data_IF_801545527439
#
_entry.id   IF_801545527439
#
_cell.length_a   1.000
_cell.length_b   1.000
_cell.length_c   1.000
_cell.angle_alpha   90.00
_cell.angle_beta   90.00
_cell.angle_gamma   90.00
#
_symmetry.space_group_name_H-M   'P 1'
#
loop_
_entity.id
_entity.type
_entity.pdbx_description
1 polymer ?
#
# COMPACT_ATOMS: atom_id res chain seq x y z
N UNK A 1 -15.32 -25.04 -1.08
CA UNK A 1 -14.50 -24.78 -2.26
C UNK A 1 -15.32 -26.51 -2.84
N UNK A 2 -16.04 -26.15 -4.00
CA UNK A 2 -16.28 -27.27 -5.14
C UNK A 2 -15.47 -26.96 -6.67
N UNK A 3 -15.24 -28.17 -7.00
CA UNK A 3 -14.19 -28.29 -8.11
C UNK A 3 -14.41 -29.28 -8.75
N UNK A 4 -14.31 -29.22 -9.52
CA UNK A 4 -14.37 -30.25 -11.36
C UNK A 4 -13.27 -30.66 -11.72
N UNK A 5 -12.66 -31.15 -11.93
CA UNK A 5 -11.22 -31.45 -12.82
C UNK A 5 -11.45 -32.44 -13.92
N UNK A 6 -11.15 -32.02 -15.22
CA UNK A 6 -10.94 -32.66 -16.07
C UNK A 6 -9.52 -32.50 -17.14
N UNK A 7 -8.90 -33.51 -17.61
CA UNK A 7 -7.51 -33.33 -17.77
C UNK A 7 -7.32 -32.00 -18.50
N UNK A 8 -8.15 -31.25 -19.11
CA UNK A 8 -8.05 -30.11 -19.98
C UNK A 8 -8.65 -28.63 -19.39
N UNK A 9 -9.57 -29.01 -18.35
CA UNK A 9 -10.79 -27.94 -17.38
C UNK A 9 -10.84 -27.75 -15.60
N UNK A 10 -10.24 -26.99 -15.37
CA UNK A 10 -10.86 -27.18 -13.90
C UNK A 10 -12.05 -26.16 -13.93
N UNK A 11 -13.17 -26.51 -13.36
CA UNK A 11 -14.08 -25.59 -12.86
C UNK A 11 -14.23 -26.02 -11.68
N UNK A 12 -14.88 -24.61 -11.38
CA UNK A 12 -15.58 -24.42 -9.58
C UNK A 12 -15.79 -23.06 -8.99
N UNK A 13 -16.14 -23.08 -7.69
CA UNK A 13 -16.74 -22.01 -6.93
C UNK A 13 -15.75 -22.07 -5.83
N UNK A 14 -15.62 -20.75 -5.56
CA UNK A 14 -14.82 -20.48 -4.20
C UNK A 14 -16.57 -19.45 -3.41
N UNK A 15 -17.13 -20.25 -2.66
CA UNK A 15 -17.77 -19.74 -1.68
C UNK A 15 -17.27 -19.63 -0.42
N UNK A 16 -17.93 -18.30 0.14
CA UNK A 16 -17.71 -18.10 1.82
C UNK A 16 -18.13 -17.07 2.32
N UNK A 17 -19.27 -18.01 3.11
CA UNK A 17 -20.33 -16.83 3.72
C UNK A 17 -20.13 -16.40 5.45
N UNK A 18 -20.25 -15.62 5.27
CA UNK A 18 -20.17 -15.14 7.42
C UNK A 18 -19.27 -15.81 8.13
N UNK A 19 -17.97 -15.56 7.19
CA UNK A 19 -16.57 -16.56 7.73
C UNK A 19 -15.90 -15.58 8.78
N UNK A 20 -15.44 -15.76 10.60
CA UNK A 20 -14.93 -15.50 11.47
C UNK A 20 -13.71 -16.20 11.94
N UNK A 21 -12.89 -15.62 11.40
CA UNK A 21 -11.07 -16.20 11.87
C UNK A 21 -10.21 -15.47 13.05
N UNK A 22 -10.08 -16.30 13.97
CA UNK A 22 -9.46 -15.38 15.29
C UNK A 22 -8.21 -16.61 15.30
N UNK A 23 -7.10 -16.16 15.37
CA UNK A 23 -5.90 -16.51 15.90
C UNK A 23 -5.61 -15.98 17.02
N UNK A 24 -4.98 -16.60 18.09
CA UNK A 24 -4.89 -16.33 19.26
C UNK A 24 -3.99 -17.16 19.90
N UNK A 25 -3.25 -16.43 21.07
CA UNK A 25 -2.24 -17.22 21.89
C UNK A 25 -2.72 -16.37 23.18
N UNK A 26 -2.84 -17.62 24.14
CA UNK A 26 -3.71 -16.74 25.63
C UNK A 26 -4.44 -15.80 25.68
N UNK A 27 -5.02 -15.42 26.60
CA UNK A 27 -6.23 -14.53 26.92
C UNK A 27 -6.13 -13.17 26.95
N UNK A 28 -6.23 -12.40 25.94
CA UNK A 28 -5.45 -10.92 25.76
C UNK A 28 -6.47 -10.28 27.31
N UNK A 29 -5.95 -9.48 27.95
CA UNK A 29 -6.50 -8.73 29.04
C UNK A 29 -5.37 -7.51 29.51
N UNK A 30 -5.96 -6.60 30.02
CA UNK A 30 -5.37 -5.49 30.47
C UNK A 30 -4.01 -6.03 32.04
N UNK A 31 -4.33 -7.52 32.52
CA UNK A 31 -3.72 -7.97 32.94
C UNK A 31 -2.63 -9.21 32.70
N UNK A 32 -2.71 -9.29 30.63
CA UNK A 32 -2.15 -10.38 30.37
C UNK A 32 -1.58 -9.33 29.09
N UNK A 33 -1.38 -8.58 28.97
CA UNK A 33 -0.61 -7.86 28.11
C UNK A 33 0.10 -8.24 27.27
N UNK A 34 0.99 -9.45 27.27
CA UNK A 34 1.89 -10.61 26.74
C UNK A 34 1.13 -11.68 25.57
N UNK A 35 -0.48 -11.17 25.56
CA UNK A 35 -0.93 -12.33 24.92
C UNK A 35 -0.89 -11.64 23.26
N UNK A 36 -1.19 -12.69 22.52
CA UNK A 36 -1.63 -12.08 21.17
C UNK A 36 -2.99 -12.48 20.20
N UNK A 37 -3.66 -11.99 19.76
CA UNK A 37 -4.78 -12.02 19.20
C UNK A 37 -5.09 -11.70 17.86
N UNK A 38 -5.50 -11.77 16.48
CA UNK A 38 -5.72 -11.29 15.43
C UNK A 38 -6.82 -11.95 14.80
N UNK A 39 -8.31 -10.95 14.48
CA UNK A 39 -9.50 -11.04 14.41
C UNK A 39 -9.43 -10.83 12.93
N UNK A 40 -10.37 -11.96 11.75
CA UNK A 40 -10.74 -11.33 10.77
C UNK A 40 -12.64 -11.38 10.56
N UNK A 41 -13.14 -10.59 10.36
CA UNK A 41 -14.78 -10.46 10.79
C UNK A 41 -15.09 -10.32 9.29
N UNK A 42 -16.73 -11.10 9.39
CA UNK A 42 -17.38 -11.01 7.69
C UNK A 42 -16.90 -11.50 6.55
N UNK A 43 -15.98 -12.06 6.54
CA UNK A 43 -15.28 -12.89 5.88
C UNK A 43 -16.16 -13.21 4.31
N UNK A 44 -16.37 -12.90 3.17
CA UNK A 44 -17.32 -13.18 2.36
C UNK A 44 -16.84 -13.08 1.02
N UNK A 45 -17.38 -14.16 0.43
CA UNK A 45 -16.04 -14.39 -1.23
C UNK A 45 -17.43 -15.07 -1.66
N UNK A 46 -17.69 -14.75 -3.33
CA UNK A 46 -18.67 -15.91 -3.79
C UNK A 46 -17.56 -15.67 -5.33
N UNK A 47 -16.96 -16.34 -5.72
CA UNK A 47 -15.66 -16.52 -6.83
C UNK A 47 -16.41 -17.61 -7.60
N UNK A 48 -17.03 -17.93 -8.69
CA UNK A 48 -17.08 -19.21 -9.72
C UNK A 48 -15.99 -18.95 -10.59
N UNK A 49 -15.26 -20.02 -10.85
CA UNK A 49 -13.97 -20.21 -12.12
C UNK A 49 -14.02 -21.07 -12.66
N UNK A 50 -13.90 -21.14 -14.09
CA UNK A 50 -13.38 -21.39 -15.32
C UNK A 50 -11.77 -21.59 -15.64
N UNK A 51 -11.07 -23.07 -15.47
CA UNK A 51 -9.63 -22.44 -15.74
C UNK A 51 -9.18 -22.87 -16.84
N UNK A 52 -8.87 -23.46 -17.91
CA UNK A 52 -8.44 -24.14 -19.00
C UNK A 52 -7.56 -24.17 -19.39
N UNK A 53 -6.67 -25.48 -18.80
CA UNK A 53 -5.11 -25.92 -18.78
C UNK A 53 -4.37 -25.90 -20.11
N UNK A 54 -5.33 -26.27 -21.14
CA UNK A 54 -5.13 -26.66 -22.14
C UNK A 54 -4.64 -25.29 -23.13
N UNK A 55 -4.91 -24.27 -22.30
CA UNK A 55 -4.80 -22.35 -23.11
C UNK A 55 -3.37 -22.33 -23.17
N UNK A 56 -3.15 -22.55 -24.50
CA UNK A 56 -1.65 -22.02 -25.13
C UNK A 56 -0.64 -20.66 -24.96
N UNK A 57 -2.03 -20.22 -25.92
CA UNK A 57 -1.49 -18.68 -25.86
C UNK A 57 -2.65 -17.25 -25.31
N UNK A 58 -1.67 -17.67 -23.99
CA UNK A 58 -1.90 -16.68 -23.12
C UNK A 58 -2.36 -14.80 -23.07
N UNK A 59 -3.26 -14.39 -23.55
CA UNK A 59 -3.53 -12.61 -23.50
C UNK A 59 -2.18 -11.86 -23.21
N UNK A 60 -1.70 -11.55 -23.52
CA UNK A 60 -0.63 -10.40 -22.65
C UNK A 60 -1.36 -9.04 -22.71
N UNK A 61 -1.86 -9.15 -21.22
CA UNK A 61 -2.53 -7.87 -20.69
C UNK A 61 -1.64 -6.70 -20.26
N UNK A 62 -0.77 -6.95 -20.04
CA UNK A 62 0.43 -5.81 -19.84
C UNK A 62 1.13 -5.06 -21.19
N UNK A 63 1.21 -5.49 -22.59
CA UNK A 63 1.41 -5.07 -23.59
C UNK A 63 -0.13 -4.43 -24.47
N UNK A 64 -1.26 -4.48 -24.01
CA UNK A 64 -2.17 -3.83 -24.18
C UNK A 64 -2.45 -2.21 -23.81
N UNK A 65 -2.07 -0.96 -24.55
CA UNK A 65 -2.84 0.49 -24.57
C UNK A 65 -3.86 0.69 -24.51
N UNK A 66 -4.66 0.32 -23.73
CA UNK A 66 -6.22 0.46 -23.50
C UNK A 66 -7.01 -0.18 -22.64
N UNK A 67 -6.63 -0.87 -22.18
CA UNK A 67 -7.35 -2.11 -21.56
C UNK A 67 -8.80 -2.09 -21.64
N UNK A 68 -9.20 -2.09 -23.09
CA UNK A 68 -10.58 -2.33 -23.46
C UNK A 68 -10.84 -3.70 -22.96
N UNK A 69 -10.39 -4.83 -22.81
CA UNK A 69 -10.79 -5.86 -21.75
C UNK A 69 -10.93 -6.04 -20.58
N UNK A 70 -10.82 -5.07 -19.95
CA UNK A 70 -10.91 -4.55 -18.62
C UNK A 70 -12.51 -3.97 -18.10
N UNK A 71 -12.57 -2.94 -19.56
CA UNK A 71 -13.62 -2.42 -19.20
C UNK A 71 -14.90 -3.24 -19.16
N UNK A 72 -14.97 -4.66 -20.03
CA UNK A 72 -15.75 -5.46 -20.15
C UNK A 72 -16.16 -6.44 -18.93
N UNK A 73 -15.28 -6.31 -17.68
CA UNK A 73 -15.37 -6.69 -16.39
C UNK A 73 -16.26 -5.34 -15.48
N UNK A 74 -17.00 -5.96 -14.75
CA UNK A 74 -17.83 -5.61 -13.17
C UNK A 74 -18.02 -4.09 -13.28
N UNK A 75 -18.01 -3.31 -14.44
CA UNK A 75 -18.05 -1.84 -14.12
C UNK A 75 -19.02 -1.39 -13.34
N UNK A 76 -19.68 -0.93 -12.05
CA UNK A 76 -20.75 -1.08 -11.52
C UNK A 76 -22.06 -1.87 -10.92
N UNK A 77 -20.67 -3.54 -10.61
CA UNK A 77 -21.38 -4.56 -10.09
C UNK A 77 -21.20 -4.66 -8.64
N UNK A 78 -22.11 -5.29 -8.05
CA UNK A 78 -21.75 -5.04 -6.56
C UNK A 78 -20.74 -6.24 -6.41
N UNK A 79 -19.55 -5.78 -5.22
CA UNK A 79 -18.93 -6.63 -4.60
C UNK A 79 -19.19 -7.87 -3.99
N UNK A 80 -18.16 -9.23 -4.61
CA UNK A 80 -18.14 -10.49 -4.30
C UNK A 80 -17.34 -10.75 -3.48
N UNK A 81 -16.28 -9.80 -3.13
CA UNK A 81 -15.37 -10.20 -1.94
C UNK A 81 -15.22 -8.92 -1.26
N UNK A 82 -15.79 -9.55 0.33
CA UNK A 82 -16.04 -8.55 1.24
C UNK A 82 -15.00 -9.08 2.82
N UNK A 83 -14.42 -7.98 3.51
CA UNK A 83 -13.91 -8.00 4.78
C UNK A 83 -14.42 -6.95 5.70
N UNK A 84 -15.30 -7.52 6.55
CA UNK A 84 -15.98 -6.66 7.36
C UNK A 84 -14.86 -5.47 8.42
N UNK A 85 -14.13 -6.24 8.93
CA UNK A 85 -12.72 -5.57 9.34
C UNK A 85 -11.32 -6.55 9.83
N UNK A 86 -10.49 -5.92 9.92
CA UNK A 86 -9.21 -7.07 10.45
C UNK A 86 -8.68 -6.28 11.32
N UNK A 87 -8.80 -7.06 13.09
CA UNK A 87 -7.94 -6.15 14.16
C UNK A 87 -7.44 -6.97 14.84
N UNK A 88 -6.45 -6.30 15.62
CA UNK A 88 -5.70 -7.23 16.88
C UNK A 88 -6.12 -6.30 18.23
N UNK A 89 -5.35 -7.46 19.09
CA UNK A 89 -4.79 -7.17 20.62
C UNK A 89 -3.68 -6.24 20.57
N UNK A 90 -2.80 -6.27 19.37
CA UNK A 90 -1.29 -5.44 19.36
C UNK A 90 -1.47 -4.34 18.50
N UNK A 91 -1.38 -3.34 18.72
CA UNK A 91 -0.77 -2.81 17.21
C UNK A 91 0.34 -3.02 16.30
N UNK A 92 0.66 -2.07 15.04
CA UNK A 92 1.53 -2.06 14.42
C UNK A 92 3.15 -1.88 15.17
N UNK A 93 3.71 -1.72 16.44
CA UNK A 93 4.10 -1.64 16.71
C UNK A 93 4.38 -2.19 18.22
N UNK A 94 3.06 -3.48 18.27
CA UNK A 94 3.56 -4.54 19.20
C UNK A 94 3.09 -3.99 20.21
N UNK A 95 2.54 -3.00 20.94
CA UNK A 95 2.10 -2.73 22.29
C UNK A 95 0.33 -3.24 22.34
N UNK A 96 0.35 -3.30 23.52
CA UNK A 96 -1.11 -3.71 23.84
C UNK A 96 -2.25 -2.91 23.75
N UNK A 97 -3.23 -3.10 22.89
CA UNK A 97 -4.49 -2.23 22.65
C UNK A 97 -5.93 -3.04 23.36
N UNK A 98 -6.02 -1.96 24.44
CA UNK A 98 -7.37 -2.71 25.01
C UNK A 98 -8.23 -2.31 24.27
N UNK A 99 -9.11 -2.12 23.52
CA UNK A 99 -10.13 -1.86 23.13
C UNK A 99 -10.01 -2.42 21.09
N UNK A 100 -8.96 -3.53 21.11
CA UNK A 100 -8.43 -3.46 19.75
C UNK A 100 -7.64 -2.58 18.95
N UNK A 101 -6.57 -2.64 18.26
CA UNK A 101 -6.55 -2.16 17.01
C UNK A 101 -6.89 -2.77 15.73
N UNK A 102 -7.92 -1.75 14.59
CA UNK A 102 -8.49 -1.96 13.88
C UNK A 102 -7.44 -1.37 12.66
N UNK A 103 -7.13 -2.47 11.88
CA UNK A 103 -6.23 -2.47 10.45
C UNK A 103 -6.78 -2.02 9.41
N UNK A 104 -8.16 -2.81 9.14
CA UNK A 104 -8.67 -2.20 8.01
C UNK A 104 -10.32 -2.77 8.86
N UNK A 105 -11.46 -1.35 8.44
CA UNK A 105 -12.58 -1.81 8.63
C UNK A 105 -12.73 -0.95 10.12
N UNK A 106 -13.88 -1.22 10.49
CA UNK A 106 -14.12 -0.48 11.93
C UNK A 106 -15.09 -1.47 12.92
N UNK A 107 -15.89 -1.33 13.85
CA UNK A 107 -16.26 -2.54 14.83
C UNK A 107 -17.73 -2.44 13.63
N UNK A 108 -18.58 -3.66 14.11
CA UNK A 108 -19.46 -4.56 12.96
C UNK A 108 -20.72 -3.26 13.08
N UNK A 109 -21.04 -2.87 14.28
CA UNK A 109 -21.81 -1.58 13.90
C UNK A 109 -22.21 -0.63 12.98
N UNK A 110 -20.82 -0.12 12.47
CA UNK A 110 -21.21 0.83 11.63
C UNK A 110 -21.17 0.68 9.75
N UNK A 111 -21.51 -0.91 9.74
CA UNK A 111 -22.12 -1.25 8.65
C UNK A 111 -20.72 -0.58 7.11
N UNK A 112 -19.88 -1.03 7.84
CA UNK A 112 -18.94 -0.29 6.61
C UNK A 112 -17.68 -1.87 6.60
N UNK A 113 -17.96 -2.06 4.67
CA UNK A 113 -16.38 -2.84 4.69
C UNK A 113 -15.51 -2.35 4.61
N UNK A 114 -14.33 -3.20 5.98
CA UNK A 114 -12.62 -2.48 5.84
C UNK A 114 -12.25 -2.61 4.43
N UNK A 115 -12.45 -3.76 3.63
CA UNK A 115 -12.26 -4.09 2.55
C UNK A 115 -13.37 -4.74 1.44
N UNK A 116 -13.15 -4.14 0.28
CA UNK A 116 -14.30 -4.83 -0.80
C UNK A 116 -13.81 -4.45 -2.14
N UNK A 117 -14.33 -5.60 -2.79
CA UNK A 117 -13.90 -5.62 -4.29
C UNK A 117 -14.49 -6.91 -4.92
N UNK A 118 -14.70 -6.25 -6.59
CA UNK A 118 -15.40 -7.08 -7.42
C UNK A 118 -14.33 -7.97 -8.23
N UNK A 119 -14.49 -9.22 -7.58
CA UNK A 119 -13.12 -10.61 -8.19
C UNK A 119 -14.25 -11.20 -9.32
N UNK A 120 -13.34 -10.95 -10.77
CA UNK A 120 -14.24 -11.94 -11.65
C UNK A 120 -12.94 -13.12 -12.32
N UNK A 121 -12.84 -14.20 -12.46
CA UNK A 121 -12.35 -15.39 -13.05
C UNK A 121 -12.72 -15.53 -14.70
N UNK A 122 -12.07 -15.48 -15.73
CA UNK A 122 -12.47 -15.41 -16.98
C UNK A 122 -11.34 -15.50 -17.90
N UNK A 123 -11.22 -16.44 -18.62
CA UNK A 123 -10.05 -17.23 -19.22
C UNK A 123 -8.86 -17.04 -19.15
N UNK A 124 -8.96 -17.54 -17.84
CA UNK A 124 -7.72 -18.00 -16.85
C UNK A 124 -7.33 -16.48 -16.29
N UNK A 125 -7.46 -15.36 -16.19
CA UNK A 125 -7.14 -14.74 -15.78
C UNK A 125 -8.34 -14.12 -14.56
N UNK A 126 -7.56 -14.08 -13.31
CA UNK A 126 -8.15 -13.38 -12.56
C UNK A 126 -8.54 -11.46 -12.03
N UNK A 127 -9.35 -11.24 -12.29
CA UNK A 127 -9.08 -9.39 -12.26
C UNK A 127 -10.54 -8.92 -11.31
N UNK A 128 -9.76 -7.67 -10.47
CA UNK A 128 -10.39 -7.09 -9.22
C UNK A 128 -10.92 -5.61 -9.74
N UNK A 129 -11.76 -5.66 -10.24
CA UNK A 129 -12.46 -4.21 -10.78
C UNK A 129 -12.58 -3.61 -8.98
N UNK A 130 -12.19 -2.22 -9.10
CA UNK A 130 -12.44 -1.75 -7.47
C UNK A 130 -12.25 -2.22 -6.54
N UNK A 131 -11.18 -2.98 -5.99
CA UNK A 131 -10.53 -3.13 -4.77
C UNK A 131 -10.59 -1.73 -3.97
N UNK A 132 -11.14 -1.55 -3.22
CA UNK A 132 -11.09 -0.83 -1.62
C UNK A 132 -11.08 -1.14 -0.39
N UNK A 133 -9.69 -1.12 0.06
CA UNK A 133 -9.08 -1.09 2.05
C UNK A 133 -10.08 0.38 2.26
N UNK A 134 -10.37 0.45 3.72
CA UNK A 134 -10.96 1.45 4.39
C UNK A 134 -10.45 1.31 5.34
N UNK A 135 -9.42 2.05 6.70
CA UNK A 135 -8.85 2.03 7.62
C UNK A 135 -9.90 3.44 8.21
N UNK A 136 -10.05 2.92 9.49
CA UNK A 136 -10.92 4.03 10.42
C UNK A 136 -9.99 3.86 11.56
N UNK A 137 -10.19 5.06 12.37
CA UNK A 137 -9.83 5.75 13.83
C UNK A 137 -10.74 5.48 14.85
N UNK A 138 -10.44 5.27 15.86
CA UNK A 138 -11.21 5.02 17.31
C UNK A 138 -11.50 6.14 17.04
N UNK A 139 -13.06 6.62 17.87
CA UNK A 139 -13.44 8.31 18.12
C UNK A 139 -12.22 9.02 18.97
N UNK A 140 -12.19 10.25 18.78
CA UNK A 140 -11.23 11.05 19.78
C UNK A 140 -12.13 11.62 20.63
N UNK A 141 -13.51 11.56 20.66
CA UNK A 141 -14.16 11.92 22.04
C UNK A 141 -14.67 13.45 21.74
N UNK A 142 -14.27 14.05 20.90
CA UNK A 142 -14.00 15.68 20.67
C UNK A 142 -14.89 15.78 19.48
N UNK A 143 -15.79 17.28 19.66
CA UNK A 143 -16.56 17.79 18.55
C UNK A 143 -17.88 16.78 17.90
N UNK A 144 -18.64 17.25 17.11
CA UNK A 144 -19.69 16.69 16.57
C UNK A 144 -19.47 15.23 16.13
N UNK A 145 -18.32 14.10 16.03
CA UNK A 145 -18.11 13.08 15.61
C UNK A 145 -17.79 12.49 16.61
N UNK A 146 -17.58 12.89 18.21
CA UNK A 146 -16.73 12.66 18.89
C UNK A 146 -17.18 10.88 19.37
N UNK A 147 -18.17 9.99 18.91
CA UNK A 147 -18.52 8.93 18.97
C UNK A 147 -18.72 8.01 17.61
N UNK A 148 -18.43 8.41 16.51
CA UNK A 148 -18.16 7.87 15.32
C UNK A 148 -16.69 7.60 14.95
N UNK A 149 -16.05 6.29 14.37
CA UNK A 149 -15.16 5.94 14.15
C UNK A 149 -14.75 6.52 13.34
N UNK A 150 -13.75 7.47 12.37
CA UNK A 150 -12.93 8.40 11.48
C UNK A 150 -12.41 7.41 10.14
N UNK A 151 -12.85 7.85 9.36
CA UNK A 151 -12.41 7.41 8.04
C UNK A 151 -10.68 7.42 7.70
N UNK A 152 -9.69 7.27 7.96
CA UNK A 152 -8.10 7.56 8.03
C UNK A 152 -7.72 6.77 6.89
N UNK A 153 -7.81 7.21 5.65
CA UNK A 153 -7.46 7.06 4.61
C UNK A 153 -7.86 5.87 3.95
N UNK A 154 -7.93 5.82 2.57
CA UNK A 154 -8.08 4.44 1.61
C UNK A 154 -7.05 4.11 0.34
N UNK A 155 -6.75 2.74 0.28
CA UNK A 155 -5.96 2.34 -0.51
C UNK A 155 -7.25 2.01 -2.02
N UNK A 156 -7.72 2.77 -3.17
CA UNK A 156 -8.12 1.90 -4.00
C UNK A 156 -6.97 1.43 -4.90
N UNK A 157 -7.61 0.27 -5.42
CA UNK A 157 -6.95 -0.37 -6.74
C UNK A 157 -8.04 -0.05 -7.94
N UNK A 158 -7.51 0.33 -8.80
CA UNK A 158 -8.64 0.46 -10.69
C UNK A 158 -8.34 -1.08 -11.54
N UNK A 159 -7.16 -1.25 -11.47
CA UNK A 159 -7.24 -2.37 -12.18
C UNK A 159 -6.15 -3.53 -11.92
N UNK A 160 -6.72 -4.30 -10.75
CA UNK A 160 -5.64 -5.26 -10.40
C UNK A 160 -5.73 -6.83 -11.23
N UNK A 161 -4.74 -7.35 -11.86
CA UNK A 161 -5.22 -8.47 -12.62
C UNK A 161 -4.32 -9.70 -12.34
N UNK A 162 -4.42 -10.90 -12.14
CA UNK A 162 -3.21 -11.72 -12.50
C UNK A 162 -3.83 -13.11 -13.26
N UNK A 163 -3.15 -12.87 -14.86
CA UNK A 163 -3.11 -13.84 -15.60
C UNK A 163 -2.76 -15.26 -15.48
N UNK A 164 -3.07 -16.50 -15.18
CA UNK A 164 -2.63 -17.32 -14.83
C UNK A 164 -1.99 -18.21 -15.66
N UNK A 165 -2.95 -18.09 -16.71
CA UNK A 165 -2.15 -18.62 -18.46
C UNK A 165 -2.34 -20.16 -18.30
N UNK A 166 -1.35 -21.03 -18.20
CA UNK A 166 -1.64 -22.56 -18.83
C UNK A 166 -0.89 -23.21 -17.49
N UNK A 167 -1.07 -21.78 -16.29
CA UNK A 167 -0.11 -22.65 -14.93
C UNK A 167 1.34 -22.29 -15.08
N UNK A 168 1.48 -22.35 -16.28
CA UNK A 168 3.26 -21.98 -15.80
C UNK A 168 3.89 -20.74 -16.07
N UNK A 169 4.41 -20.63 -14.36
CA UNK A 169 5.06 -18.90 -14.06
C UNK A 169 5.92 -18.51 -15.46
N UNK A 170 6.41 -18.92 -16.37
CA UNK A 170 7.10 -17.63 -17.51
C UNK A 170 5.63 -17.46 -18.23
N UNK A 171 4.69 -17.85 -18.13
CA UNK A 171 3.41 -17.67 -19.07
C UNK A 171 2.91 -16.30 -18.12
N UNK A 172 2.54 -16.47 -16.84
CA UNK A 172 1.78 -15.72 -16.27
C UNK A 172 2.18 -14.24 -16.43
N UNK A 173 1.12 -13.67 -15.67
CA UNK A 173 1.25 -12.00 -15.50
C UNK A 173 0.60 -11.47 -14.58
N UNK A 174 0.92 -10.58 -13.76
CA UNK A 174 0.41 -9.79 -12.30
C UNK A 174 0.01 -8.01 -13.15
N UNK A 175 -0.87 -7.50 -12.43
CA UNK A 175 -0.65 -6.11 -12.62
C UNK A 175 -1.30 -5.55 -11.65
N UNK A 176 -1.16 -4.30 -10.98
CA UNK A 176 -2.23 -3.27 -9.62
C UNK A 176 -1.55 -2.26 -9.97
N UNK A 177 -2.77 -1.30 -9.89
CA UNK A 177 -3.04 0.48 -10.23
C UNK A 177 -3.55 0.73 -8.85
N UNK A 178 -2.95 1.30 -7.55
CA UNK A 178 -2.98 1.61 -6.51
C UNK A 178 -3.25 3.16 -6.35
N UNK A 179 -4.21 3.35 -5.77
CA UNK A 179 -4.41 4.63 -5.81
C UNK A 179 -4.31 5.10 -3.77
N UNK A 180 -3.66 5.23 -3.14
CA UNK A 180 -3.42 5.68 -1.31
C UNK A 180 -3.74 7.36 -1.51
N UNK A 181 -5.13 7.63 -0.60
CA UNK A 181 -5.50 8.79 -0.12
C UNK A 181 -5.23 9.22 1.14
N UNK A 182 -4.56 10.13 1.61
CA UNK A 182 -4.71 10.22 2.87
C UNK A 182 -4.41 9.68 3.82
N UNK A 183 -3.61 8.29 3.94
CA UNK A 183 -3.40 7.39 4.67
C UNK A 183 -2.58 7.94 6.12
N UNK A 184 -2.83 7.72 7.24
CA UNK A 184 -2.16 8.27 8.15
C UNK A 184 -0.98 7.18 8.29
N UNK A 185 0.42 6.96 8.32
CA UNK A 185 1.10 6.02 9.07
C UNK A 185 1.96 6.06 10.18
N UNK A 186 1.59 7.23 11.08
CA UNK A 186 1.56 7.62 12.32
C UNK A 186 1.60 5.81 13.25
N UNK A 187 0.27 5.36 13.01
CA UNK A 187 0.30 3.98 14.00
C UNK A 187 1.29 3.02 13.46
N UNK A 188 1.92 2.86 12.32
CA UNK A 188 3.05 1.88 11.76
C UNK A 188 4.38 1.96 11.67
N UNK A 189 4.31 3.35 12.19
CA UNK A 189 5.98 3.69 12.78
C UNK A 189 6.39 3.94 13.87
N UNK A 190 7.58 3.63 14.22
CA UNK A 190 7.56 3.73 16.04
C UNK A 190 7.60 4.81 16.87
N UNK A 191 7.81 4.78 17.61
CA UNK A 191 7.30 6.14 18.35
C UNK A 191 8.45 7.01 18.60
N UNK A 192 8.13 8.48 17.98
CA UNK A 192 8.61 9.92 17.98
C UNK A 192 8.25 10.39 19.18
N UNK A 193 9.33 11.11 19.68
CA UNK A 193 9.36 11.98 20.98
C UNK A 193 8.81 13.19 20.37
N UNK A 194 8.45 13.92 19.51
CA UNK A 194 7.88 14.91 18.99
C UNK A 194 6.75 14.42 17.84
N UNK A 195 5.52 15.36 18.18
CA UNK A 195 4.09 14.80 17.75
C UNK A 195 4.22 15.31 15.97
N UNK A 196 3.87 14.15 15.03
CA UNK A 196 3.76 14.29 13.60
C UNK A 196 2.96 13.98 12.77
N UNK A 197 2.55 14.36 12.04
CA UNK A 197 1.02 14.77 10.75
C UNK A 197 1.43 12.72 9.94
N UNK A 198 1.51 11.54 10.24
CA UNK A 198 1.72 10.77 9.21
C UNK A 198 1.26 10.35 7.85
N UNK A 199 0.44 11.36 7.28
CA UNK A 199 -0.35 10.99 6.52
C UNK A 199 0.55 11.27 5.21
N UNK A 200 -0.04 10.50 4.10
CA UNK A 200 0.81 10.31 2.33
C UNK A 200 -0.67 10.02 1.69
N UNK A 201 -0.09 10.73 0.25
CA UNK A 201 -1.04 10.15 -0.49
C UNK A 201 0.20 9.91 -1.46
N UNK A 202 -0.06 8.63 -2.47
CA UNK A 202 0.82 7.91 -3.65
C UNK A 202 -0.26 7.45 -4.85
N UNK A 203 0.42 7.06 -5.93
CA UNK A 203 -0.03 6.19 -7.14
C UNK A 203 0.84 5.48 -7.08
N UNK A 204 0.46 3.83 -6.87
CA UNK A 204 1.59 3.00 -7.17
C UNK A 204 1.22 1.94 -8.65
N UNK A 205 1.71 1.61 -9.13
CA UNK A 205 1.65 0.52 -10.44
C UNK A 205 2.44 -0.25 -10.38
N UNK A 206 2.45 -1.89 -10.53
CA UNK A 206 2.87 -2.60 -9.95
C UNK A 206 2.55 -3.68 -11.38
N UNK A 207 3.44 -4.22 -12.54
CA UNK A 207 3.30 -4.60 -13.62
C UNK A 207 4.22 -5.75 -13.41
N UNK A 208 4.00 -7.24 -13.73
CA UNK A 208 5.08 -8.24 -14.16
C UNK A 208 4.58 -8.90 -15.01
N UNK A 209 5.39 -8.58 -16.42
CA UNK A 209 5.05 -10.21 -17.35
C UNK A 209 5.37 -11.30 -17.59
N UNK A 210 5.51 -11.54 -16.26
CA UNK A 210 6.61 -13.36 -16.25
C UNK A 210 7.08 -13.81 -14.69
N UNK A 211 6.22 -14.49 -14.04
CA UNK A 211 6.40 -14.81 -12.77
C UNK A 211 7.49 -15.82 -12.22
N UNK A 212 8.31 -16.47 -13.11
CA UNK A 212 9.18 -17.52 -13.26
C UNK A 212 10.55 -16.80 -11.93
N UNK A 213 10.49 -15.36 -12.63
CA UNK A 213 11.85 -14.65 -12.14
C UNK A 213 11.45 -13.19 -11.67
N UNK A 214 9.90 -13.03 -10.83
CA UNK A 214 9.21 -11.53 -10.57
C UNK A 214 10.19 -10.26 -10.21
N UNK A 215 11.22 -10.70 -9.15
CA UNK A 215 11.94 -9.31 -9.45
C UNK A 215 12.76 -8.83 -10.63
N UNK A 216 13.16 -9.46 -11.32
CA UNK A 216 13.70 -8.84 -12.32
C UNK A 216 12.62 -8.82 -13.56
N UNK A 217 10.97 -9.13 -13.81
CA UNK A 217 10.26 -9.39 -14.48
C UNK A 217 9.25 -8.18 -14.22
N UNK A 218 9.26 -7.46 -12.72
CA UNK A 218 8.23 -6.45 -12.74
C UNK A 218 8.87 -5.56 -12.82
N UNK A 219 8.01 -4.57 -13.37
CA UNK A 219 8.16 -2.72 -13.27
C UNK A 219 7.14 -2.45 -12.18
N UNK A 220 7.70 -1.70 -11.74
CA UNK A 220 7.15 -0.78 -10.80
C UNK A 220 7.51 0.86 -10.80
N UNK A 221 6.09 1.27 -10.17
CA UNK A 221 6.56 3.07 -10.38
C UNK A 221 5.54 3.23 -9.35
N UNK A 222 6.08 4.20 -8.56
CA UNK A 222 5.22 4.61 -7.04
C UNK A 222 5.52 6.54 -7.81
N UNK A 223 4.39 7.05 -7.55
CA UNK A 223 4.55 8.47 -7.24
C UNK A 223 3.52 9.04 -5.77
N UNK A 224 4.53 9.96 -5.20
CA UNK A 224 3.76 10.42 -3.87
C UNK A 224 3.86 11.79 -4.28
N UNK A 225 2.53 12.27 -4.17
CA UNK A 225 1.97 14.21 -4.38
C UNK A 225 1.72 14.51 -2.93
N UNK A 226 1.35 13.74 -1.89
CA UNK A 226 0.98 14.38 -0.61
C UNK A 226 2.30 13.60 0.60
N UNK A 227 3.34 14.60 1.39
CA UNK A 227 3.68 13.38 2.28
C UNK A 227 4.17 14.54 3.35
N UNK A 228 3.88 14.40 4.69
CA UNK A 228 3.98 15.55 5.65
C UNK A 228 5.70 15.76 6.03
N UNK A 229 6.00 17.30 5.85
CA UNK A 229 7.37 17.84 6.28
C UNK A 229 7.87 17.10 7.02
N UNK A 230 7.83 16.21 8.13
CA UNK A 230 8.15 15.61 9.26
C UNK A 230 8.62 14.15 8.28
N UNK A 231 8.21 13.57 7.48
CA UNK A 231 7.46 12.54 7.05
C UNK A 231 9.09 12.68 5.88
N UNK A 232 8.80 13.98 5.13
CA UNK A 232 9.57 14.36 3.73
C UNK A 232 11.25 13.66 4.75
N UNK A 233 11.62 14.33 5.28
CA UNK A 233 13.37 13.97 5.68
C UNK A 233 13.28 12.71 5.27
N UNK A 234 12.91 11.90 6.05
CA UNK A 234 13.07 10.60 6.23
C UNK A 234 12.88 9.60 4.71
N UNK A 235 11.81 9.80 3.96
CA UNK A 235 11.55 9.38 2.92
C UNK A 235 12.71 9.43 1.69
N UNK A 236 13.04 11.30 1.52
CA UNK A 236 14.23 11.15 1.43
C UNK A 236 15.39 10.70 1.75
N UNK A 237 16.37 10.51 2.85
CA UNK A 237 17.10 9.74 2.89
C UNK A 237 16.83 8.14 2.28
N UNK A 238 16.08 7.67 2.52
CA UNK A 238 15.50 6.28 1.73
C UNK A 238 16.29 6.53 0.22
N UNK A 239 15.24 7.38 -0.56
CA UNK A 239 15.65 7.47 -1.89
C UNK A 239 16.92 8.36 -2.51
N UNK A 240 17.67 9.09 -2.02
CA UNK A 240 19.10 9.75 -1.79
C UNK A 240 19.42 10.36 -1.11
N UNK A 241 20.94 10.17 -1.74
CA UNK A 241 21.91 9.97 -0.88
C UNK A 241 22.45 11.36 -0.05
N UNK A 242 23.29 10.71 1.11
CA UNK A 242 23.36 11.99 2.27
C UNK A 242 23.73 13.51 1.56
N UNK A 243 24.45 13.48 0.47
CA UNK A 243 24.43 14.91 0.33
C UNK A 243 23.66 15.60 -0.01
N UNK A 244 22.82 15.09 -0.49
CA UNK A 244 21.52 15.31 -1.41
C UNK A 244 20.51 15.92 -0.31
N UNK A 245 20.03 15.11 0.89
CA UNK A 245 19.70 15.20 1.64
C UNK A 245 20.18 16.57 2.61
N UNK A 246 21.13 16.87 2.84
CA UNK A 246 22.17 18.39 3.11
C UNK A 246 21.59 19.42 2.30
N UNK A 247 21.99 19.66 1.25
CA UNK A 247 21.22 20.14 0.65
C UNK A 247 20.09 20.91 0.30
N UNK A 248 19.07 19.65 0.28
CA UNK A 248 17.67 19.97 0.31
C UNK A 248 17.22 20.74 2.05
N UNK A 249 17.75 20.31 2.92
CA UNK A 249 17.46 20.82 4.52
C UNK A 249 18.17 22.34 4.20
N UNK A 250 19.25 22.79 3.96
CA UNK A 250 20.11 23.51 4.26
C UNK A 250 19.60 25.01 3.60
N UNK A 251 18.63 25.09 2.29
CA UNK A 251 18.67 25.49 1.14
C UNK A 251 16.86 25.70 1.10
N UNK A 252 16.23 25.45 2.32
CA UNK A 252 14.85 25.47 3.09
C UNK A 252 14.12 24.83 1.74
N UNK A 253 14.22 24.17 1.13
CA UNK A 253 13.33 23.40 -0.46
C UNK A 253 12.44 22.24 0.06
N UNK A 254 11.31 23.13 -0.64
CA UNK A 254 10.23 22.09 -0.36
C UNK A 254 10.00 20.99 -1.60
N UNK A 255 9.36 20.09 -1.03
CA UNK A 255 9.93 18.44 -1.41
C UNK A 255 8.39 18.37 -2.38
N UNK A 256 7.64 18.77 -3.26
CA UNK A 256 6.55 18.54 -3.89
C UNK A 256 6.06 17.13 -4.50
N UNK A 257 6.89 16.34 -5.06
CA UNK A 257 6.72 15.32 -5.61
C UNK A 257 7.99 14.40 -5.30
N UNK A 258 7.79 13.09 -5.02
CA UNK A 258 9.02 12.32 -5.71
C UNK A 258 8.37 10.86 -5.95
N UNK A 259 8.96 10.36 -7.03
CA UNK A 259 9.14 9.39 -7.83
C UNK A 259 9.86 8.12 -7.76
N UNK A 260 9.50 6.96 -7.67
CA UNK A 260 10.59 5.93 -7.71
C UNK A 260 10.05 5.00 -8.62
N UNK A 261 10.81 4.57 -9.70
CA UNK A 261 10.64 3.26 -10.38
C UNK A 261 11.52 1.85 -10.30
N UNK A 262 10.86 0.82 -10.29
CA UNK A 262 11.95 -0.38 -10.54
C UNK A 262 11.77 -0.41 -12.12
N UNK A 263 12.73 -1.03 -12.36
CA UNK A 263 13.05 -1.78 -13.50
C UNK A 263 13.99 -2.67 -13.59
N UNK A 264 13.79 -4.15 -14.16
CA UNK A 264 15.06 -5.02 -14.49
C UNK A 264 15.39 -5.36 -12.95
N UNK A 265 15.29 -5.23 -12.03
CA UNK A 265 15.55 -5.29 -10.55
C UNK A 265 16.52 -3.73 -10.03
N UNK A 266 16.38 -2.46 -10.72
CA UNK A 266 17.02 -1.24 -10.40
C UNK A 266 16.09 -0.39 -9.97
N UNK A 267 15.79 0.23 -9.13
CA UNK A 267 15.85 1.38 -8.26
C UNK A 267 15.92 2.48 -8.97
N UNK A 268 15.08 3.57 -9.55
CA UNK A 268 15.72 4.92 -9.81
C UNK A 268 14.56 5.87 -8.72
N UNK A 269 14.99 6.93 -8.83
CA UNK A 269 14.45 7.87 -7.60
C UNK A 269 14.62 9.44 -8.33
N UNK A 270 13.60 9.42 -8.42
CA UNK A 270 13.54 11.15 -8.79
C UNK A 270 12.74 12.18 -7.70
N UNK A 271 13.73 13.31 -7.33
CA UNK A 271 12.76 14.02 -6.77
C UNK A 271 12.59 15.53 -7.36
N UNK A 272 11.25 16.28 -7.13
CA UNK A 272 11.18 17.51 -7.75
C UNK A 272 10.96 18.38 -6.36
N UNK A 273 11.76 19.58 -6.44
CA UNK A 273 12.28 20.19 -5.42
C UNK A 273 11.85 22.12 -6.01
N UNK A 274 11.33 22.44 -5.05
CA UNK A 274 10.56 23.80 -5.13
C UNK A 274 10.95 24.72 -4.42
N UNK A 275 12.06 25.88 -4.73
CA UNK A 275 12.58 26.91 -3.82
C UNK A 275 11.28 27.57 -2.64
N UNK A 276 11.00 27.65 -1.49
CA UNK A 276 10.57 28.18 -0.30
C UNK A 276 10.04 29.33 -1.17
N UNK A 277 8.93 29.96 -0.73
CA UNK A 277 8.90 31.24 -0.93
C UNK A 277 8.85 32.17 0.02
N UNK A 278 10.15 32.26 0.48
CA UNK A 278 10.26 33.21 1.69
C UNK A 278 10.51 34.80 1.43
N UNK A 279 10.30 35.20 0.41
CA UNK A 279 10.61 36.90 0.22
C UNK A 279 9.34 37.11 -0.24
N UNK A 280 8.08 38.13 0.32
CA UNK A 280 7.11 38.43 -0.56
C UNK A 280 7.28 40.04 -1.55
N UNK A 281 8.39 40.16 -1.59
CA UNK A 281 8.78 41.27 -3.28
C UNK A 281 9.56 41.03 -4.02
N UNK A 282 9.43 39.43 -4.84
CA UNK A 282 10.50 39.01 -5.55
C UNK A 282 9.31 37.97 -6.49
N UNK A 283 8.78 38.53 -7.39
CA UNK A 283 7.92 38.08 -8.29
C UNK A 283 9.38 37.18 -9.58
N UNK A 284 9.88 36.01 -8.69
CA UNK A 284 10.74 35.24 -9.82
C UNK A 284 9.92 33.89 -10.03
N UNK A 285 9.89 33.56 -11.24
CA UNK A 285 9.21 32.05 -11.44
C UNK A 285 9.91 30.66 -10.88
N UNK A 286 9.08 30.07 -10.01
CA UNK A 286 9.52 28.78 -10.04
C UNK A 286 10.25 28.70 -10.51
N UNK A 287 11.59 28.41 -10.63
CA UNK A 287 12.27 26.85 -11.55
C UNK A 287 11.95 25.66 -10.72
N UNK A 288 11.63 24.88 -11.00
CA UNK A 288 11.45 23.59 -10.49
C UNK A 288 13.06 22.60 -10.85
N UNK A 289 13.90 22.67 -9.94
CA UNK A 289 15.23 21.72 -10.53
C UNK A 289 14.48 20.19 -9.68
N UNK A 290 14.62 19.34 -10.97
CA UNK A 290 15.01 17.76 -10.67
C UNK A 290 15.70 17.30 -10.78
N UNK A 291 16.19 16.24 -9.24
CA UNK A 291 17.39 15.55 -8.78
C UNK A 291 17.33 14.21 -9.48
N UNK A 292 17.78 13.68 -10.34
CA UNK A 292 17.57 12.66 -10.20
C UNK A 292 18.71 11.53 -9.95
N UNK A 293 18.49 10.30 -9.13
CA UNK A 293 19.73 9.74 -8.71
C UNK A 293 19.79 8.24 -9.61
N UNK A 294 21.01 7.50 -9.84
CA UNK A 294 21.26 6.74 -10.18
C UNK A 294 21.17 5.58 -9.48
N UNK A 295 21.18 4.15 -11.10
CA UNK A 295 20.52 2.85 -10.34
C UNK A 295 20.97 2.45 -9.26
N UNK A 296 20.05 2.06 -8.46
CA UNK A 296 20.38 0.97 -7.30
C UNK A 296 19.80 -0.22 -7.05
N UNK A 297 20.37 -1.33 -6.87
CA UNK A 297 20.13 -2.80 -6.99
C UNK A 297 18.65 -2.50 -5.92
N UNK A 298 17.51 -3.80 -6.23
CA UNK A 298 16.40 -3.32 -5.48
C UNK A 298 17.28 -4.15 -4.03
N UNK A 299 17.71 -4.77 -3.47
CA UNK A 299 18.53 -5.26 -2.50
C UNK A 299 19.07 -4.24 -1.36
N UNK A 300 19.65 -3.54 -2.09
CA UNK A 300 20.59 -2.41 -1.86
C UNK A 300 19.71 -1.45 -1.13
N UNK A 301 18.78 -0.87 -2.14
CA UNK A 301 17.72 -0.20 -1.94
C UNK A 301 16.72 -0.81 -0.34
N UNK A 302 16.25 -1.81 -0.82
CA UNK A 302 15.62 -2.21 0.94
C UNK A 302 16.37 -2.45 1.98
N UNK A 303 17.56 -2.89 1.75
CA UNK A 303 18.74 -2.66 2.88
C UNK A 303 18.61 -1.16 3.67
N UNK A 304 18.81 -0.35 2.96
CA UNK A 304 18.66 1.22 2.77
C UNK A 304 18.03 1.62 3.83
N UNK A 305 16.50 1.04 3.61
CA UNK A 305 15.11 1.37 3.46
C UNK A 305 15.23 0.95 5.30
N UNK A 306 15.37 -0.33 5.59
CA UNK A 306 15.32 -0.54 7.19
C UNK A 306 16.34 -0.07 8.12
N UNK A 307 17.76 0.16 7.39
CA UNK A 307 18.52 0.75 8.22
C UNK A 307 17.96 2.35 8.25
N UNK A 308 17.23 2.93 7.73
CA UNK A 308 16.73 4.21 7.61
C UNK A 308 15.37 4.11 8.65
N UNK A 309 14.62 3.58 8.46
CA UNK A 309 13.61 2.99 9.97
C UNK A 309 14.25 2.83 10.85
N UNK A 310 15.04 2.18 11.21
CA UNK A 310 15.36 2.04 12.64
C UNK A 310 16.58 3.47 13.42
N UNK A 311 16.90 4.25 12.36
CA UNK A 311 17.44 5.27 12.67
C UNK A 311 16.17 6.43 13.12
N UNK A 312 15.56 6.34 12.23
CA UNK A 312 14.36 7.35 12.32
C UNK A 312 13.59 6.43 13.61
N UNK A 313 13.76 5.52 14.33
CA UNK A 313 13.48 5.02 15.61
C UNK A 313 13.85 5.83 16.86
N UNK A 314 14.95 5.77 16.74
CA UNK A 314 15.91 5.95 17.75
C UNK A 314 16.54 7.89 17.89
N UNK A 315 16.07 8.44 16.86
CA UNK A 315 16.65 9.73 16.70
C UNK A 315 15.34 10.95 16.56
N UNK A 316 14.03 9.98 16.61
CA UNK A 316 12.63 10.84 16.11
C UNK A 316 12.94 11.83 15.14
N UNK A 317 11.86 12.99 14.39
CA UNK A 317 11.71 13.57 14.06
C UNK A 317 12.53 14.91 14.13
N UNK A 318 12.94 15.33 13.51
CA UNK A 318 13.86 16.76 14.36
C UNK A 318 15.27 16.30 14.44
N UNK A 319 15.88 15.64 14.59
CA UNK A 319 17.08 15.45 15.04
C UNK A 319 18.05 16.36 14.81
N UNK A 320 17.93 16.58 13.59
CA UNK A 320 19.28 17.08 12.52
C UNK A 320 19.60 18.62 12.86
N UNK A 321 19.08 19.08 13.80
CA UNK A 321 19.02 20.82 13.72
C UNK A 321 20.48 21.20 14.49
N UNK A 322 21.23 20.20 15.18
CA UNK A 322 22.36 20.66 15.88
C UNK A 322 23.68 19.57 15.57
N UNK A 323 23.97 19.70 14.30
CA UNK A 323 25.40 19.55 13.91
C UNK A 323 26.01 20.49 13.27
N UNK A 324 26.38 21.47 13.88
CA UNK A 324 27.19 22.56 13.81
C UNK A 324 28.20 22.97 15.22
N UNK A 325 29.64 22.32 15.61
CA UNK A 325 30.24 23.18 16.19
C UNK A 325 31.44 22.15 15.95
N UNK A 326 32.75 23.10 15.67
CA UNK A 326 33.43 23.74 16.62
C UNK A 326 32.98 25.07 16.35
#
# INVERSE_FOLDING_TARGET
LEADVNGDRARGRVFIQDLDVEYFEGVCSTANPDCYSVYVQDLNLDLPFLHDVAWRDPLQLSQNPGKTYMQDYGQGQQSNFVIGSVHSSHNPRGEFAPGRFYYIGAPANQNVSGLAARLDYKKNVLIADHLRVRMYQPPDGSGPNANRWQAEGAIDSRELYLNLADLNTENMEAGINLAIKNLNLEPFLPRSKSNYDGIISADARLESTNLKEPLYNTTALVSIHRISPEFSGFVTRILMPAQIVALIVRNTLEIPAMRAELKGGLVYSYIKIQRARMFPGILISPGSDEIKQERMPLAQFLDRARSEVRDFAERGPGSDVNETTP
#
